data_IF_196032353301
#
_entry.id   IF_196032353301
#
_cell.length_a   1.000
_cell.length_b   1.000
_cell.length_c   1.000
_cell.angle_alpha   90.00
_cell.angle_beta   90.00
_cell.angle_gamma   90.00
#
_symmetry.space_group_name_H-M   'P 1'
#
loop_
_entity.id
_entity.type
_entity.pdbx_description
1 polymer ?
#
# COMPACT_ATOMS: atom_id res chain seq x y z
N UNK A 1 29.77 -48.20 -24.57
CA UNK A 1 28.29 -47.46 -25.60
C UNK A 1 27.72 -47.66 -24.46
N UNK A 2 27.54 -46.69 -23.33
CA UNK A 2 26.14 -46.55 -22.41
C UNK A 2 26.27 -45.55 -21.23
N UNK A 3 27.17 -45.13 -20.88
CA UNK A 3 27.12 -44.19 -20.18
C UNK A 3 26.90 -43.02 -19.81
N UNK A 4 27.30 -42.47 -21.23
CA UNK A 4 26.78 -41.14 -21.77
C UNK A 4 25.38 -40.76 -22.25
N UNK A 5 24.54 -42.09 -22.71
CA UNK A 5 22.66 -41.78 -22.43
C UNK A 5 22.39 -41.83 -21.55
N UNK A 6 22.57 -42.25 -20.17
CA UNK A 6 21.74 -42.36 -18.85
C UNK A 6 22.31 -40.27 -18.19
N UNK A 7 24.03 -39.99 -18.31
CA UNK A 7 24.14 -38.62 -17.98
C UNK A 7 22.81 -37.33 -18.83
N UNK A 8 23.07 -37.82 -20.12
CA UNK A 8 22.34 -37.33 -20.89
C UNK A 8 20.58 -36.83 -20.35
N UNK A 9 20.09 -38.12 -20.26
CA UNK A 9 18.83 -37.97 -19.65
C UNK A 9 18.69 -37.68 -17.99
N UNK A 10 20.01 -37.96 -17.43
CA UNK A 10 19.69 -37.27 -16.48
C UNK A 10 19.83 -35.24 -15.95
N UNK A 11 20.65 -35.34 -17.19
CA UNK A 11 20.90 -33.97 -17.57
C UNK A 11 19.64 -33.07 -17.67
N UNK A 12 18.48 -33.72 -18.63
CA UNK A 12 17.51 -33.71 -19.36
C UNK A 12 16.34 -33.77 -17.91
N UNK A 13 16.27 -34.08 -17.27
CA UNK A 13 15.26 -34.57 -16.09
C UNK A 13 15.90 -33.74 -15.06
N UNK A 14 16.87 -33.36 -14.84
CA UNK A 14 17.40 -32.25 -14.36
C UNK A 14 16.65 -30.68 -14.63
N UNK A 15 16.87 -30.39 -15.79
CA UNK A 15 16.83 -29.32 -16.46
C UNK A 15 15.26 -29.07 -16.74
N UNK A 16 14.34 -30.03 -16.72
CA UNK A 16 12.82 -29.88 -16.86
C UNK A 16 12.29 -29.65 -15.60
N UNK A 17 13.14 -30.26 -14.31
CA UNK A 17 12.68 -30.41 -12.94
C UNK A 17 13.15 -28.74 -12.49
N UNK A 18 13.98 -28.09 -12.97
CA UNK A 18 14.21 -27.06 -12.73
C UNK A 18 13.33 -26.09 -13.34
N UNK A 19 12.93 -26.08 -14.75
CA UNK A 19 11.89 -25.45 -15.44
C UNK A 19 10.30 -25.35 -14.71
N UNK A 20 10.13 -26.53 -14.29
CA UNK A 20 9.11 -26.60 -13.47
C UNK A 20 9.14 -25.94 -12.43
N UNK A 21 9.93 -26.18 -11.54
CA UNK A 21 10.50 -25.05 -9.96
C UNK A 21 10.18 -23.82 -10.23
N UNK A 22 11.08 -23.21 -11.13
CA UNK A 22 11.05 -22.14 -11.73
C UNK A 22 9.36 -21.43 -12.53
N UNK A 23 8.45 -22.11 -12.92
CA UNK A 23 7.41 -21.67 -13.40
C UNK A 23 6.30 -22.04 -12.07
N UNK A 24 6.61 -22.97 -11.26
CA UNK A 24 6.04 -22.81 -10.05
C UNK A 24 6.07 -21.42 -8.99
N UNK A 25 7.11 -21.11 -8.60
CA UNK A 25 7.54 -20.58 -8.05
C UNK A 25 7.35 -18.71 -8.91
N UNK A 26 6.94 -18.78 -10.09
CA UNK A 26 7.04 -17.34 -10.78
C UNK A 26 5.14 -17.25 -10.65
N UNK A 27 4.44 -18.35 -10.82
CA UNK A 27 3.13 -18.47 -10.84
C UNK A 27 2.36 -18.24 -9.50
N UNK A 28 3.33 -18.54 -8.02
CA UNK A 28 3.14 -18.03 -6.55
C UNK A 28 3.26 -16.76 -6.67
N UNK A 29 4.30 -16.02 -7.55
CA UNK A 29 4.79 -14.84 -7.32
C UNK A 29 3.63 -13.97 -7.88
N UNK A 30 3.29 -14.30 -9.06
CA UNK A 30 2.35 -13.51 -9.44
C UNK A 30 0.88 -13.41 -8.89
N UNK A 31 0.58 -15.13 -8.33
CA UNK A 31 -0.69 -14.49 -7.38
C UNK A 31 -0.47 -13.96 -6.46
N UNK A 32 0.41 -13.53 -5.63
CA UNK A 32 0.90 -12.84 -4.26
C UNK A 32 0.51 -11.45 -4.42
N UNK A 33 1.40 -11.11 -5.90
CA UNK A 33 1.02 -9.62 -6.58
C UNK A 33 -0.44 -9.24 -6.42
N UNK A 34 -1.17 -10.68 -7.24
CA UNK A 34 -2.13 -9.77 -7.33
C UNK A 34 -3.36 -9.61 -6.52
N UNK A 35 -2.94 -10.64 -5.29
CA UNK A 35 -3.56 -10.48 -3.60
C UNK A 35 -3.16 -9.34 -3.10
N UNK A 36 -1.68 -8.85 -3.57
CA UNK A 36 -1.35 -8.02 -2.69
C UNK A 36 -2.30 -6.36 -3.33
N UNK A 37 -2.24 -6.61 -5.05
CA UNK A 37 -2.62 -5.02 -5.64
C UNK A 37 -4.35 -5.38 -5.56
N UNK A 38 -5.41 -6.60 -4.94
CA UNK A 38 -6.46 -6.61 -4.61
C UNK A 38 -6.83 -6.08 -3.26
N UNK A 39 -5.91 -6.19 -2.12
CA UNK A 39 -5.66 -5.76 -0.93
C UNK A 39 -5.38 -4.53 -0.60
N UNK A 40 -4.47 -3.78 -1.18
CA UNK A 40 -4.44 -2.06 -1.48
C UNK A 40 -5.45 -1.65 -2.55
N UNK A 41 -5.95 -2.54 -3.06
CA UNK A 41 -7.29 -1.29 -4.22
C UNK A 41 -8.80 -1.39 -3.12
N UNK A 42 -8.76 -2.46 -2.17
CA UNK A 42 -9.50 -2.62 -0.85
C UNK A 42 -9.55 -1.89 0.41
N UNK A 43 -8.25 -1.54 0.54
CA UNK A 43 -7.62 -0.68 1.54
C UNK A 43 -7.99 1.03 0.85
N UNK A 44 -7.86 1.22 -0.65
CA UNK A 44 -8.28 2.63 -0.87
C UNK A 44 -9.99 2.92 -0.57
N UNK A 45 -10.21 1.52 -1.09
CA UNK A 45 -11.97 1.82 -1.00
C UNK A 45 -12.39 2.27 0.17
N UNK A 46 -11.67 1.13 1.15
CA UNK A 46 -12.52 1.61 2.95
C UNK A 46 -11.92 3.06 3.12
N UNK A 47 -10.89 3.30 2.31
CA UNK A 47 -10.22 4.86 3.28
C UNK A 47 -10.62 5.62 2.11
N UNK A 48 -12.10 5.75 1.22
CA UNK A 48 -11.89 7.08 0.33
C UNK A 48 -12.53 7.90 0.17
N UNK A 49 -12.64 8.43 1.25
CA UNK A 49 -13.21 9.53 2.05
C UNK A 49 -11.64 10.49 2.53
N UNK A 50 -10.94 9.61 3.20
CA UNK A 50 -9.45 10.03 3.10
C UNK A 50 -8.44 10.09 2.18
N UNK A 51 -8.59 9.43 1.40
CA UNK A 51 -8.04 9.34 -0.23
C UNK A 51 -8.04 10.44 -0.66
N UNK A 52 -9.54 10.92 -1.04
CA UNK A 52 -9.57 12.06 -1.50
C UNK A 52 -9.09 14.14 -0.79
N UNK A 53 -9.40 13.36 0.62
CA UNK A 53 -8.75 14.53 1.82
C UNK A 53 -7.67 15.03 1.34
N UNK A 54 -6.65 13.55 1.42
CA UNK A 54 -5.13 14.28 1.37
C UNK A 54 -4.75 13.75 -0.05
N UNK A 55 -5.94 13.86 -1.48
CA UNK A 55 -5.51 14.76 -2.79
C UNK A 55 -5.71 16.06 -2.66
N UNK A 56 -6.94 16.56 -1.83
CA UNK A 56 -7.56 17.75 -2.05
C UNK A 56 -5.73 18.20 -1.23
N UNK A 57 -5.43 18.06 -0.11
CA UNK A 57 -4.52 18.57 0.30
C UNK A 57 -3.33 18.84 -0.01
N UNK A 58 -2.77 17.98 -0.62
CA UNK A 58 -1.79 17.94 -1.58
C UNK A 58 -2.01 19.10 -3.16
N UNK A 59 -2.73 18.84 -3.44
CA UNK A 59 -3.25 20.14 -4.35
C UNK A 59 -2.96 21.89 -3.50
N UNK A 60 -3.54 21.63 -2.17
CA UNK A 60 -3.60 22.54 -1.41
C UNK A 60 -2.19 22.75 -1.07
N UNK A 61 -1.25 22.40 -1.19
CA UNK A 61 0.23 22.61 -0.79
C UNK A 61 0.97 22.61 -1.61
N UNK A 62 0.83 22.23 -3.39
CA UNK A 62 1.50 22.71 -4.04
C UNK A 62 1.25 23.69 -4.64
N UNK A 63 -0.65 24.47 -4.24
CA UNK A 63 -0.78 25.56 -5.27
C UNK A 63 -0.53 27.12 -3.73
N UNK A 64 -0.11 26.75 -3.05
CA UNK A 64 -0.36 27.56 -2.07
C UNK A 64 1.15 28.59 -2.22
N UNK A 65 1.42 29.75 -1.83
CA UNK A 65 2.46 30.51 -1.74
C UNK A 65 3.36 29.92 0.02
N UNK A 66 4.44 30.39 0.06
CA UNK A 66 5.35 29.72 0.85
C UNK A 66 4.32 30.74 2.44
N UNK A 67 3.99 29.85 3.16
CA UNK A 67 3.27 30.45 4.93
C UNK A 67 2.45 30.42 4.34
N UNK A 68 1.22 30.45 3.42
CA UNK A 68 -0.28 30.20 3.64
C UNK A 68 -0.64 29.02 3.43
N UNK A 69 0.28 27.44 3.37
CA UNK A 69 -0.40 26.39 3.45
C UNK A 69 -0.83 25.92 4.58
N UNK A 70 -0.68 26.37 6.02
CA UNK A 70 -1.30 25.82 6.86
C UNK A 70 -2.66 26.56 6.64
N UNK A 71 -2.87 27.51 6.88
CA UNK A 71 -3.93 28.59 6.51
C UNK A 71 -5.21 27.97 5.76
N UNK A 72 -4.52 27.51 4.55
CA UNK A 72 -5.56 27.19 3.21
C UNK A 72 -5.28 25.71 3.49
N UNK A 73 -5.13 24.83 3.97
CA UNK A 73 -5.46 23.58 4.86
C UNK A 73 -6.41 23.48 5.76
N UNK A 74 -6.31 24.23 6.66
CA UNK A 74 -7.38 24.34 7.63
C UNK A 74 -8.76 24.71 6.97
N UNK A 75 -8.82 25.58 6.23
CA UNK A 75 -10.04 26.39 5.67
C UNK A 75 -10.25 25.01 4.58
N UNK A 76 -9.88 24.32 3.75
CA UNK A 76 -10.07 23.33 2.64
C UNK A 76 -10.65 22.43 4.09
N UNK A 77 -9.83 21.77 5.26
CA UNK A 77 -10.67 20.69 5.68
C UNK A 77 -12.18 21.33 6.22
N UNK A 78 -12.20 21.93 6.79
CA UNK A 78 -13.87 22.92 7.47
C UNK A 78 -14.33 22.79 5.90
N UNK A 79 -14.30 22.86 4.42
CA UNK A 79 -14.87 23.00 3.32
C UNK A 79 -15.05 21.11 3.02
N UNK A 80 -14.68 20.62 3.45
CA UNK A 80 -14.40 18.90 3.07
C UNK A 80 -16.11 18.43 4.21
N UNK A 81 -15.53 19.15 4.94
CA UNK A 81 -17.07 18.57 6.20
C UNK A 81 -18.29 19.38 6.05
N UNK A 82 -18.79 19.95 4.55
CA UNK A 82 -19.98 20.57 4.50
C UNK A 82 -20.78 19.17 3.72
N UNK A 83 -21.61 19.13 4.09
CA UNK A 83 -22.77 17.55 4.14
C UNK A 83 -22.57 17.82 2.46
N UNK A 84 -22.80 18.52 1.67
CA UNK A 84 -22.71 18.43 0.06
C UNK A 84 -21.35 18.50 -0.20
N UNK A 85 -20.37 18.32 0.17
CA UNK A 85 -19.23 17.99 -0.15
C UNK A 85 -19.12 16.56 0.33
N UNK A 86 -19.68 16.02 1.33
CA UNK A 86 -19.87 14.97 2.06
C UNK A 86 -20.37 13.96 1.04
N UNK A 87 -21.09 14.49 0.64
CA UNK A 87 -22.09 13.04 -0.41
C UNK A 87 -21.10 13.37 -1.40
N UNK A 88 -20.89 14.46 -1.87
CA UNK A 88 -20.00 14.51 -3.27
C UNK A 88 -19.35 13.31 -3.45
N UNK A 89 -18.56 13.32 -2.09
CA UNK A 89 -17.40 12.46 -2.09
C UNK A 89 -17.93 11.08 -1.90
N UNK A 90 -18.80 10.84 -1.29
CA UNK A 90 -19.26 9.42 -0.89
C UNK A 90 -19.39 8.45 -2.58
N UNK A 91 -20.32 9.43 -2.92
CA UNK A 91 -21.27 8.99 -3.73
C UNK A 91 -20.21 8.96 -5.59
N UNK A 92 -19.58 9.44 -5.18
CA UNK A 92 -18.38 9.44 -6.18
C UNK A 92 -16.95 9.01 -6.51
N UNK A 93 -16.51 8.22 -7.86
CA UNK A 93 -15.35 7.92 -6.87
C UNK A 93 -14.24 8.25 -7.30
N UNK A 94 -12.73 8.36 -6.49
CA UNK A 94 -12.29 9.62 -5.89
C UNK A 94 -11.63 10.25 -7.03
N UNK A 95 -11.34 10.05 -8.38
CA UNK A 95 -10.36 10.93 -9.61
C UNK A 95 -12.40 11.73 -10.12
N UNK A 96 -13.01 11.08 -9.75
CA UNK A 96 -14.28 12.28 -10.51
C UNK A 96 -14.50 13.58 -8.98
N UNK A 97 -14.69 12.88 -7.52
CA UNK A 97 -14.91 13.80 -6.96
C UNK A 97 -13.36 14.66 -6.87
N UNK A 98 -12.46 14.07 -6.88
CA UNK A 98 -11.13 15.39 -7.14
C UNK A 98 -11.25 16.61 -7.59
N UNK A 99 -11.67 15.32 -9.30
CA UNK A 99 -11.54 16.77 -10.79
C UNK A 99 -12.57 17.69 -10.28
N UNK A 100 -14.03 17.59 -9.68
CA UNK A 100 -14.64 17.90 -9.55
C UNK A 100 -14.30 19.33 -8.31
N UNK A 101 -14.35 18.83 -7.05
CA UNK A 101 -13.75 19.54 -5.88
C UNK A 101 -12.45 20.64 -6.68
N UNK A 102 -11.30 20.19 -7.48
CA UNK A 102 -10.65 21.31 -8.40
C UNK A 102 -10.92 21.88 -8.58
N UNK A 103 -11.97 21.90 -9.78
CA UNK A 103 -12.60 23.17 -10.63
C UNK A 103 -13.47 23.93 -9.68
N UNK A 104 -14.66 23.53 -8.28
CA UNK A 104 -15.02 24.16 -7.82
C UNK A 104 -14.25 25.25 -6.75
N UNK A 105 -13.34 24.65 -6.49
CA UNK A 105 -12.16 25.49 -5.47
C UNK A 105 -11.09 26.51 -6.54
N UNK A 106 -10.95 26.46 -7.22
CA UNK A 106 -10.11 26.91 -8.29
C UNK A 106 -8.54 26.32 -8.02
N UNK A 107 -8.08 24.83 -8.24
CA UNK A 107 -6.65 23.76 -7.72
C UNK A 107 -6.63 23.51 -9.41
N UNK A 108 -5.93 23.61 -9.28
CA UNK A 108 -4.76 22.65 -10.87
C UNK A 108 -5.67 21.52 -10.97
N UNK A 109 -6.51 20.84 -12.10
CA UNK A 109 -6.89 19.71 -12.17
C UNK A 109 -5.91 18.66 -12.61
N UNK A 110 -5.14 18.12 -11.52
CA UNK A 110 -3.92 17.25 -11.65
C UNK A 110 -4.57 15.75 -10.91
N UNK A 111 -5.73 15.30 -11.42
CA UNK A 111 -6.01 14.01 -10.28
C UNK A 111 -5.49 12.77 -10.35
N UNK A 112 -4.44 12.59 -11.39
CA UNK A 112 -3.35 11.37 -11.16
C UNK A 112 -2.19 11.85 -10.23
N UNK A 113 -2.03 13.26 -10.35
CA UNK A 113 -0.88 13.50 -9.55
C UNK A 113 -1.16 13.76 -8.11
N UNK A 114 -2.59 13.92 -7.89
CA UNK A 114 -3.07 14.07 -6.66
C UNK A 114 -3.45 13.25 -5.93
N UNK A 115 -3.88 12.29 -6.68
CA UNK A 115 -4.45 10.55 -5.90
C UNK A 115 -3.65 9.77 -5.70
N UNK A 116 -2.12 9.99 -6.29
CA UNK A 116 -0.56 9.32 -6.27
C UNK A 116 -0.26 9.60 -4.85
N UNK A 117 0.13 10.92 -4.52
CA UNK A 117 0.69 11.79 -3.83
C UNK A 117 -0.23 11.49 -2.42
N UNK A 118 -1.77 10.94 -2.84
CA UNK A 118 -2.39 10.71 -1.22
C UNK A 118 -2.40 9.17 -1.18
N UNK A 119 -2.18 8.37 -2.44
CA UNK A 119 -1.70 7.21 -2.06
C UNK A 119 -0.25 6.99 -1.29
N UNK A 120 0.91 7.22 -1.75
CA UNK A 120 2.09 7.91 -1.07
C UNK A 120 1.56 7.83 0.59
N UNK A 121 0.70 9.49 0.74
CA UNK A 121 0.92 9.76 2.12
C UNK A 121 0.13 8.50 3.13
N UNK A 122 -1.13 7.97 2.62
CA UNK A 122 -1.66 7.09 3.09
C UNK A 122 -0.49 5.52 3.31
N UNK A 123 0.37 4.83 2.53
CA UNK A 123 1.27 4.41 2.55
C UNK A 123 2.30 4.60 4.06
N UNK A 124 2.53 6.20 3.86
CA UNK A 124 3.66 6.36 5.10
C UNK A 124 2.85 6.33 6.49
N UNK A 125 1.53 6.57 6.33
CA UNK A 125 0.21 6.66 7.49
C UNK A 125 0.44 4.84 7.91
N UNK A 126 0.53 4.71 7.04
CA UNK A 126 0.55 2.30 7.37
C UNK A 126 -1.08 2.36 7.18
N UNK A 127 -1.88 3.42 6.20
CA UNK A 127 -3.13 2.68 5.77
C UNK A 127 -3.51 1.91 4.27
N UNK A 128 -2.22 2.13 3.78
CA UNK A 128 -1.95 1.49 2.63
C UNK A 128 -0.66 0.16 2.85
N UNK A 129 -0.67 -0.80 2.72
CA UNK A 129 0.10 -1.84 2.54
C UNK A 129 1.03 -1.96 1.37
N UNK A 130 2.77 -1.67 1.22
CA UNK A 130 3.44 -1.56 0.88
C UNK A 130 3.25 -1.96 -0.81
N UNK A 131 3.58 -1.13 -1.44
CA UNK A 131 3.32 -1.05 -3.17
C UNK A 131 4.43 -2.61 -3.53
N UNK A 132 5.66 -2.92 -3.27
CA UNK A 132 6.19 -3.55 -3.69
C UNK A 132 6.29 -4.46 -3.12
N UNK A 133 5.53 -4.83 -1.93
CA UNK A 133 5.80 -5.91 -1.10
C UNK A 133 6.77 -6.39 -0.41
N UNK A 134 7.22 -5.74 -0.07
CA UNK A 134 9.10 -5.78 0.87
C UNK A 134 8.38 -5.99 2.03
N UNK A 135 8.73 -6.88 2.37
CA UNK A 135 8.17 -7.32 4.00
C UNK A 135 8.56 -5.93 4.89
N UNK A 136 7.18 -5.89 5.71
CA UNK A 136 7.25 -4.97 6.62
C UNK A 136 8.77 -4.36 7.68
N UNK A 137 9.04 -3.84 7.74
CA UNK A 137 10.53 -3.34 8.38
C UNK A 137 10.25 -3.16 9.79
N UNK A 138 10.65 -3.98 10.41
CA UNK A 138 10.77 -4.55 12.07
C UNK A 138 8.96 -3.60 12.13
N UNK A 139 8.15 -4.74 12.91
CA UNK A 139 7.48 -4.49 14.00
C UNK A 139 8.53 -4.99 15.27
N UNK A 140 8.34 -4.03 16.27
CA UNK A 140 9.54 -4.77 17.36
C UNK A 140 9.20 -6.22 17.66
N UNK A 141 9.41 -7.43 17.72
CA UNK A 141 8.85 -8.77 17.86
C UNK A 141 9.01 -8.84 19.28
N UNK A 142 8.04 -8.67 20.03
CA UNK A 142 7.71 -8.97 21.34
C UNK A 142 8.49 -9.93 21.52
N UNK A 143 9.83 -9.95 22.47
CA UNK A 143 10.37 -11.02 22.53
C UNK A 143 9.20 -11.94 23.57
N UNK A 144 9.30 -13.16 23.49
CA UNK A 144 9.02 -13.73 24.62
C UNK A 144 9.49 -13.94 25.53
N UNK A 145 8.80 -13.08 26.79
CA UNK A 145 8.86 -13.68 28.22
C UNK A 145 9.88 -15.03 28.33
N UNK A 146 11.38 -14.40 28.98
CA UNK A 146 11.80 -15.70 29.20
C UNK A 146 11.42 -16.81 30.84
N UNK A 147 10.86 -17.52 30.40
CA UNK A 147 10.16 -18.36 30.95
C UNK A 147 11.58 -18.19 32.63
N UNK A 148 10.82 -17.71 33.76
CA UNK A 148 11.50 -18.39 34.99
C UNK A 148 11.61 -19.47 35.61
N UNK A 149 12.61 -19.85 35.56
CA UNK A 149 12.71 -21.33 35.98
C UNK A 149 12.47 -21.74 37.13
N UNK A 150 11.87 -21.87 37.80
CA UNK A 150 11.58 -22.27 39.47
C UNK A 150 13.03 -23.07 39.90
N UNK A 151 13.25 -22.45 41.33
CA UNK A 151 14.55 -22.89 41.64
C UNK A 151 13.86 -24.15 42.58
N UNK A 152 14.68 -25.06 42.73
CA UNK A 152 14.79 -25.78 43.08
C UNK A 152 14.89 -25.85 44.84
N UNK A 153 14.34 -26.21 46.11
CA UNK A 153 15.08 -25.86 47.48
C UNK A 153 16.16 -26.88 47.85
N UNK A 154 16.91 -25.98 47.93
CA UNK A 154 17.99 -26.56 49.00
C UNK A 154 17.52 -28.09 50.51
N UNK A 155 17.91 -29.56 49.95
CA UNK A 155 17.81 -29.82 50.84
C UNK A 155 19.71 -30.26 51.91
N UNK A 156 19.81 -29.75 52.48
CA UNK A 156 20.72 -30.16 53.12
C UNK A 156 21.02 -29.78 54.83
#
# INVERSE_FOLDING_TARGET
PGVDYCQRIATVARAVRLTLLLKDTLSRQEAERRKAAARREAAREDRHGLRVTLAMMAAVYESSEDGEEDRRAAELSERLERPEVAELVEASPAPVAVAALCRRWGYPVRVEQWLEMADEAMEHLGFLPPADGDPPEDAPKSRPASDRRPRAPDTG
#
